data_IF_324015685468
#
_entry.id   IF_324015685468
#
_cell.length_a   1.000
_cell.length_b   1.000
_cell.length_c   1.000
_cell.angle_alpha   90.00
_cell.angle_beta   90.00
_cell.angle_gamma   90.00
#
_symmetry.space_group_name_H-M   'P 1'
#
loop_
_entity.id
_entity.type
_entity.pdbx_description
1 polymer ?
#
# COMPACT_ATOMS: atom_id res chain seq x y z
N UNK A 1 -13.24 -28.41 20.12
CA UNK A 1 -13.55 -27.20 19.33
C UNK A 1 -12.61 -26.02 20.01
N UNK A 2 -11.56 -24.73 19.02
CA UNK A 2 -11.16 -24.39 19.46
C UNK A 2 -12.07 -22.86 20.33
N UNK A 3 -11.43 -22.69 21.32
CA UNK A 3 -12.16 -21.25 22.11
C UNK A 3 -12.65 -20.07 21.40
N UNK A 4 -13.58 -19.40 21.43
CA UNK A 4 -14.01 -18.20 20.56
C UNK A 4 -12.96 -16.98 20.88
N UNK A 5 -11.85 -17.27 22.02
CA UNK A 5 -10.74 -16.24 21.64
C UNK A 5 -9.87 -16.63 20.63
N UNK A 6 -9.41 -17.77 20.52
CA UNK A 6 -8.75 -18.51 19.15
C UNK A 6 -9.08 -17.94 17.63
N UNK A 7 -10.26 -18.08 17.72
CA UNK A 7 -10.95 -17.49 16.39
C UNK A 7 -11.21 -16.39 16.26
N UNK A 8 -10.81 -15.41 17.29
CA UNK A 8 -10.70 -13.69 16.73
C UNK A 8 -9.51 -13.68 16.09
N UNK A 9 -8.37 -14.59 16.40
CA UNK A 9 -6.73 -14.42 15.70
C UNK A 9 -7.03 -15.09 14.54
N UNK A 10 -7.82 -15.94 13.47
CA UNK A 10 -7.60 -16.51 12.60
C UNK A 10 -7.95 -15.22 11.50
N UNK A 11 -6.90 -15.40 10.90
CA UNK A 11 -6.60 -14.66 9.31
C UNK A 11 -7.54 -14.83 8.32
N UNK A 12 -7.96 -16.06 8.06
CA UNK A 12 -9.09 -16.60 7.25
C UNK A 12 -9.86 -17.30 8.32
N UNK A 13 -11.26 -16.38 8.01
CA UNK A 13 -12.31 -17.08 8.45
C UNK A 13 -12.94 -18.39 8.13
N UNK A 14 -13.06 -19.57 9.00
CA UNK A 14 -13.20 -20.85 8.39
C UNK A 14 -11.77 -21.65 8.24
N UNK A 15 -10.67 -20.98 8.32
CA UNK A 15 -8.98 -21.69 8.23
C UNK A 15 -8.59 -22.59 9.44
N UNK A 16 -7.49 -22.58 9.61
CA UNK A 16 -7.34 -23.61 10.66
C UNK A 16 -6.83 -22.72 11.59
N UNK A 17 -6.71 -23.48 13.15
CA UNK A 17 -7.45 -22.67 14.17
C UNK A 17 -6.19 -22.05 14.76
N UNK A 18 -4.93 -22.53 13.93
CA UNK A 18 -3.79 -22.10 14.43
C UNK A 18 -2.58 -21.27 13.73
N UNK A 19 -3.31 -20.98 12.65
CA UNK A 19 -2.67 -19.65 11.79
C UNK A 19 -3.12 -18.24 11.94
N UNK A 20 -2.75 -17.42 12.95
CA UNK A 20 -2.89 -16.25 12.88
C UNK A 20 -1.43 -15.86 12.27
N UNK A 21 -2.20 -13.83 11.87
CA UNK A 21 -1.72 -13.34 10.68
C UNK A 21 0.08 -13.22 10.82
N UNK A 22 0.39 -13.32 12.14
CA UNK A 22 1.85 -12.95 12.36
C UNK A 22 2.37 -14.74 11.44
N UNK A 23 2.10 -15.90 10.94
CA UNK A 23 2.32 -16.86 10.76
C UNK A 23 2.48 -16.71 9.14
N UNK A 24 1.31 -15.95 8.86
CA UNK A 24 0.89 -15.85 7.24
C UNK A 24 2.39 -14.69 6.70
N UNK A 25 2.67 -13.48 7.67
CA UNK A 25 3.33 -12.66 7.36
C UNK A 25 5.09 -13.30 6.90
N UNK A 26 5.02 -14.55 8.53
CA UNK A 26 6.50 -14.98 8.37
C UNK A 26 6.41 -16.39 7.00
N UNK A 27 5.33 -16.59 6.44
CA UNK A 27 4.93 -17.55 5.20
C UNK A 27 5.41 -16.93 4.06
N UNK A 28 5.16 -15.43 3.79
CA UNK A 28 4.90 -14.62 2.55
C UNK A 28 6.88 -14.12 2.74
N UNK A 29 7.04 -13.84 3.67
CA UNK A 29 8.46 -13.55 3.92
C UNK A 29 9.01 -14.69 3.32
N UNK A 30 8.97 -15.81 3.80
CA UNK A 30 9.82 -17.27 3.40
C UNK A 30 9.23 -17.76 1.78
N UNK A 31 8.97 -16.97 1.50
CA UNK A 31 8.20 -17.37 0.20
C UNK A 31 9.05 -16.60 -0.87
N UNK A 32 8.98 -15.46 -0.33
CA UNK A 32 9.89 -14.64 -1.39
C UNK A 32 11.55 -14.96 -0.95
N UNK A 33 11.66 -15.34 -0.35
CA UNK A 33 13.53 -15.87 -0.01
C UNK A 33 13.24 -17.41 -0.78
N UNK A 34 12.62 -18.30 -0.45
CA UNK A 34 12.77 -19.09 -1.71
C UNK A 34 12.46 -19.04 -3.38
N UNK A 35 11.43 -18.33 -3.51
CA UNK A 35 11.69 -17.51 -4.93
C UNK A 35 12.57 -16.98 -5.54
N UNK A 36 13.70 -15.94 -4.51
CA UNK A 36 14.84 -15.62 -5.27
C UNK A 36 16.07 -16.25 -4.83
N UNK A 37 15.95 -17.08 -3.95
CA UNK A 37 17.01 -18.23 -3.80
C UNK A 37 16.86 -19.48 -5.44
N UNK A 38 15.98 -19.66 -5.68
CA UNK A 38 15.56 -20.71 -7.19
C UNK A 38 16.26 -19.49 -8.04
N UNK A 39 15.89 -18.10 -7.92
CA UNK A 39 16.10 -17.46 -9.43
C UNK A 39 17.83 -17.17 -9.53
N UNK A 40 18.07 -17.70 -11.28
CA UNK A 40 19.21 -17.13 -11.43
C UNK A 40 19.84 -15.98 -11.34
N UNK A 41 21.30 -15.88 -11.30
CA UNK A 41 21.70 -14.77 -11.17
C UNK A 41 21.92 -13.72 -12.23
N UNK A 42 21.36 -12.27 -11.97
CA UNK A 42 21.15 -11.11 -12.86
C UNK A 42 19.74 -11.41 -13.41
N UNK A 43 18.47 -11.60 -12.37
CA UNK A 43 17.37 -11.93 -13.02
C UNK A 43 16.79 -11.29 -12.38
N UNK A 44 15.18 -11.36 -12.51
CA UNK A 44 14.30 -10.30 -12.20
C UNK A 44 13.34 -11.45 -11.01
N UNK A 45 12.60 -10.82 -10.04
CA UNK A 45 11.58 -11.31 -9.45
C UNK A 45 10.29 -10.15 -9.48
N UNK A 46 8.91 -10.41 -10.27
CA UNK A 46 8.36 -9.55 -9.70
C UNK A 46 6.38 -9.93 -8.76
N UNK A 47 6.82 -9.62 -7.85
CA UNK A 47 5.45 -9.37 -7.26
C UNK A 47 4.14 -8.73 -7.49
N UNK A 48 3.21 -9.58 -7.68
CA UNK A 48 2.05 -8.56 -7.93
C UNK A 48 1.00 -8.52 -6.53
N UNK A 49 0.95 -7.69 -5.12
CA UNK A 49 0.58 -7.11 -4.31
C UNK A 49 -0.54 -6.51 -4.24
N UNK A 50 -1.20 -6.74 -3.30
CA UNK A 50 -2.38 -5.35 -2.40
C UNK A 50 -2.82 -5.79 -0.97
N UNK A 51 -2.62 -5.19 -0.06
CA UNK A 51 -3.50 -5.51 1.40
C UNK A 51 -3.05 -3.73 2.14
N UNK A 52 -3.94 -3.83 3.00
CA UNK A 52 -4.47 -2.36 3.80
C UNK A 52 -2.83 -2.82 4.79
N UNK A 53 -2.76 -4.23 5.34
CA UNK A 53 -1.80 -4.06 6.37
C UNK A 53 -0.18 -4.08 5.84
N UNK A 54 0.30 -2.72 5.89
CA UNK A 54 1.68 -2.62 5.80
C UNK A 54 2.91 -4.07 6.28
N UNK A 55 2.61 -4.82 7.36
CA UNK A 55 3.93 -5.55 7.40
C UNK A 55 3.50 -6.72 6.50
N UNK A 56 2.37 -6.60 5.52
CA UNK A 56 2.81 -7.62 4.64
C UNK A 56 3.76 -7.12 3.34
N UNK A 57 3.57 -6.08 2.96
CA UNK A 57 4.50 -5.29 2.55
C UNK A 57 5.89 -5.16 2.91
N UNK A 58 6.01 -4.96 4.14
CA UNK A 58 7.13 -4.98 5.13
C UNK A 58 8.02 -6.27 4.71
N UNK A 59 7.44 -7.35 5.08
CA UNK A 59 7.66 -8.57 4.83
C UNK A 59 8.17 -9.11 3.53
N UNK A 60 7.63 -8.81 2.43
CA UNK A 60 8.36 -9.14 1.07
C UNK A 60 9.37 -8.50 0.79
N UNK A 61 9.28 -6.87 1.18
CA UNK A 61 10.37 -5.67 0.57
C UNK A 61 11.48 -5.99 1.54
N UNK A 62 11.44 -6.38 2.88
CA UNK A 62 12.78 -7.07 3.71
C UNK A 62 13.03 -8.12 3.34
N UNK A 63 12.24 -9.31 2.48
CA UNK A 63 12.86 -10.57 2.67
C UNK A 63 13.56 -10.69 1.57
N UNK A 64 13.38 -9.18 0.29
CA UNK A 64 13.97 -9.69 -1.27
C UNK A 64 15.53 -8.75 -0.36
N UNK A 65 15.28 -7.36 0.10
CA UNK A 65 16.61 -7.03 0.43
C UNK A 65 17.23 -8.13 1.28
N UNK A 66 17.03 -8.64 2.23
CA UNK A 66 17.90 -9.57 3.03
C UNK A 66 18.46 -10.46 2.18
N UNK A 67 17.74 -10.79 0.92
CA UNK A 67 18.29 -12.18 -0.31
C UNK A 67 19.10 -11.64 -1.00
N UNK A 68 19.31 -10.23 -0.63
CA UNK A 68 20.38 -9.14 -1.78
C UNK A 68 19.63 -9.26 -3.13
N UNK A 69 18.36 -8.81 -3.05
CA UNK A 69 17.62 -8.53 -4.46
C UNK A 69 17.25 -6.99 -4.13
N UNK A 70 17.68 -6.33 -4.87
CA UNK A 70 17.11 -4.64 -5.00
C UNK A 70 15.79 -4.25 -5.98
N UNK A 71 14.90 -3.98 -4.67
CA UNK A 71 13.67 -2.95 -5.88
C UNK A 71 14.12 -2.47 -6.88
N UNK A 72 13.84 -2.45 -7.81
CA UNK A 72 13.74 -1.49 -9.14
C UNK A 72 13.04 -1.21 -10.16
N UNK A 73 11.70 -1.65 -9.65
CA UNK A 73 10.12 -0.55 -9.82
C UNK A 73 9.61 -0.78 -8.72
N UNK A 74 8.38 -0.41 -8.36
CA UNK A 74 7.28 -0.41 -8.50
C UNK A 74 6.31 0.35 -8.95
N UNK A 75 5.00 -0.19 -9.18
CA UNK A 75 3.91 0.33 -10.60
C UNK A 75 2.56 -0.11 -10.00
N UNK A 76 2.11 0.60 -9.49
CA UNK A 76 0.70 0.94 -9.70
C UNK A 76 0.18 0.11 -10.60
N UNK A 77 -1.09 -0.83 -10.63
CA UNK A 77 -1.85 -1.07 -11.44
C UNK A 77 -3.14 -0.67 -10.65
N UNK A 78 -4.06 0.61 -11.34
CA UNK A 78 -5.53 0.94 -10.70
C UNK A 78 -6.36 1.03 -11.85
N UNK A 79 -7.45 1.77 -11.65
CA UNK A 79 -8.58 1.98 -12.10
C UNK A 79 -8.85 0.82 -13.43
N UNK A 80 -9.11 -0.14 -12.84
CA UNK A 80 -9.54 -1.13 -13.36
C UNK A 80 -11.60 -1.24 -13.20
N UNK A 81 -11.86 -1.32 -14.77
CA UNK A 81 -13.60 -1.05 -14.16
C UNK A 81 -14.22 -1.89 -13.64
N UNK A 82 -13.80 -3.10 -13.48
CA UNK A 82 -14.79 -4.38 -13.02
C UNK A 82 -14.67 -4.13 -11.62
N UNK A 83 -15.16 -3.39 -10.86
CA UNK A 83 -15.14 -3.27 -9.15
C UNK A 83 -16.02 -4.53 -9.01
N UNK A 84 -14.79 -5.07 -7.74
CA UNK A 84 -15.69 -6.52 -6.85
C UNK A 84 -16.93 -5.76 -5.92
N UNK A 85 -17.77 -6.60 -5.73
CA UNK A 85 -18.87 -6.50 -4.89
C UNK A 85 -18.65 -5.52 -3.78
N UNK A 86 -17.02 -6.26 -3.04
CA UNK A 86 -17.08 -5.46 -1.81
C UNK A 86 -16.59 -3.31 -1.66
N UNK A 87 -16.16 -3.35 -3.13
CA UNK A 87 -16.10 -1.84 -3.70
C UNK A 87 -16.96 -1.02 -4.13
N UNK A 88 -18.09 -1.62 -4.79
CA UNK A 88 -19.55 -1.14 -4.90
C UNK A 88 -20.35 -1.34 -3.38
N UNK A 89 -20.15 -1.42 -2.69
CA UNK A 89 -20.55 -1.71 -1.00
C UNK A 89 -19.81 -0.52 -0.06
N UNK A 90 -18.37 -0.98 0.00
CA UNK A 90 -17.59 -0.23 0.69
C UNK A 90 -16.34 0.64 0.07
N UNK A 91 -16.68 1.35 -0.63
CA UNK A 91 -16.51 2.27 -1.40
C UNK A 91 -15.33 3.06 -1.39
N UNK A 92 -14.49 3.26 0.12
CA UNK A 92 -13.12 4.38 0.15
C UNK A 92 -12.75 3.25 0.83
N UNK A 93 -13.28 2.64 1.71
CA UNK A 93 -12.01 1.76 2.29
C UNK A 93 -11.71 0.33 1.71
N UNK A 94 -11.83 0.37 1.04
CA UNK A 94 -11.62 -1.01 -0.27
C UNK A 94 -10.48 -0.53 -1.67
N UNK A 95 -9.11 -1.08 -1.50
CA UNK A 95 -8.71 -1.20 -2.32
C UNK A 95 -8.43 -1.53 -3.85
N UNK A 96 -9.06 -1.11 -5.03
CA UNK A 96 -9.23 -1.92 -5.61
C UNK A 96 -8.17 -1.82 -6.86
N UNK A 97 -6.81 -2.41 -6.92
CA UNK A 97 -5.60 -2.31 -7.39
C UNK A 97 -4.73 -2.80 -6.76
N UNK A 98 -3.58 -3.22 -7.65
CA UNK A 98 -2.42 -3.65 -7.76
C UNK A 98 -1.24 -3.22 -7.37
N UNK A 99 0.16 -3.46 -6.45
CA UNK A 99 1.01 -3.01 -6.39
C UNK A 99 1.69 -4.20 -7.21
N UNK A 100 3.04 -3.58 -8.37
CA UNK A 100 4.28 -4.36 -9.06
C UNK A 100 4.98 -4.08 -8.39
N UNK A 101 5.59 -5.05 -7.68
CA UNK A 101 6.84 -4.92 -7.07
C UNK A 101 8.29 -5.75 -8.07
N UNK A 102 9.01 -5.00 -8.77
CA UNK A 102 9.99 -5.67 -9.63
C UNK A 102 11.34 -5.57 -8.24
N UNK A 103 12.43 -7.03 -8.52
CA UNK A 103 13.00 -6.90 -7.59
C UNK A 103 14.73 -7.77 -9.05
N UNK A 104 15.57 -7.17 -8.39
CA UNK A 104 16.65 -7.37 -9.31
C UNK A 104 17.78 -8.11 -8.40
N UNK A 105 18.03 -9.39 -8.53
CA UNK A 105 18.92 -10.13 -7.80
C UNK A 105 20.57 -10.08 -8.61
N UNK A 106 21.05 -8.83 -7.35
CA UNK A 106 21.95 -8.55 -8.16
C UNK A 106 23.53 -9.41 -7.25
N UNK A 107 23.00 -10.51 -6.43
CA UNK A 107 23.82 -10.82 -5.47
C UNK A 107 24.48 -10.31 -4.19
N UNK A 108 24.37 -8.83 -4.74
CA UNK A 108 25.32 -7.65 -3.41
C UNK A 108 24.41 -7.60 -2.41
N UNK A 109 24.25 -7.97 -1.18
CA UNK A 109 23.64 -6.98 0.29
C UNK A 109 23.70 -5.90 0.09
N UNK A 110 22.51 -5.52 -0.20
CA UNK A 110 21.77 -3.72 -0.50
C UNK A 110 21.46 -4.19 1.28
N UNK A 111 22.40 -3.22 2.77
CA UNK A 111 21.71 -2.49 3.29
C UNK A 111 21.00 -1.32 3.05
N UNK A 112 19.26 -0.97 3.30
CA UNK A 112 18.80 -0.14 3.39
C UNK A 112 19.08 0.27 4.48
N UNK A 113 19.60 1.69 5.00
CA UNK A 113 19.62 2.59 6.06
C UNK A 113 18.10 2.88 7.29
N UNK A 114 18.40 2.72 8.00
CA UNK A 114 17.38 2.67 8.74
C UNK A 114 17.38 4.40 8.93
N UNK A 115 16.79 5.28 8.32
CA UNK A 115 16.83 6.85 8.41
C UNK A 115 15.76 7.11 9.54
N UNK A 116 15.86 7.91 10.33
CA UNK A 116 15.24 8.57 11.20
C UNK A 116 14.19 9.31 10.95
N UNK A 117 12.44 8.81 11.63
CA UNK A 117 11.21 9.71 11.15
C UNK A 117 10.92 9.42 9.66
N UNK A 118 9.56 9.18 9.66
CA UNK A 118 8.80 9.09 8.06
C UNK A 118 7.21 9.47 8.79
N UNK A 119 6.74 11.08 8.40
CA UNK A 119 5.68 11.13 8.55
C UNK A 119 4.50 10.76 8.04
N UNK A 120 3.71 10.09 7.87
CA UNK A 120 2.44 9.27 7.20
C UNK A 120 1.52 10.74 6.68
N UNK A 121 1.62 11.71 7.27
CA UNK A 121 0.52 12.53 7.39
C UNK A 121 1.66 14.08 6.42
N UNK A 122 2.46 14.35 6.38
CA UNK A 122 3.79 14.81 5.58
C UNK A 122 3.65 14.00 4.21
N UNK A 123 4.03 12.81 4.13
CA UNK A 123 3.72 12.02 2.76
C UNK A 123 2.58 11.87 2.22
N UNK A 124 1.21 12.07 3.03
CA UNK A 124 -0.06 11.80 2.07
C UNK A 124 -0.15 13.10 1.54
N UNK A 125 -0.09 14.12 2.29
CA UNK A 125 0.14 15.82 1.39
C UNK A 125 1.36 16.11 0.64
N UNK A 126 1.94 15.38 0.73
CA UNK A 126 3.18 15.90 -0.94
C UNK A 126 2.64 14.98 -2.05
N UNK A 127 2.17 13.51 -1.08
CA UNK A 127 2.16 13.09 -2.53
C UNK A 127 0.48 13.19 -3.35
N UNK A 128 -0.40 13.65 -2.38
CA UNK A 128 -2.13 14.70 -2.88
C UNK A 128 -1.46 16.03 -3.57
N UNK A 129 -0.70 16.47 -3.36
CA UNK A 129 0.13 18.07 -3.69
C UNK A 129 0.88 18.05 -5.12
N UNK A 130 1.51 16.52 -5.31
CA UNK A 130 2.31 16.32 -6.73
C UNK A 130 1.32 15.52 -7.94
N UNK A 131 -0.20 15.68 -7.48
CA UNK A 131 -1.04 15.14 -8.11
C UNK A 131 -1.46 16.34 -9.28
N UNK A 132 -1.08 16.33 -10.67
CA UNK A 132 -1.51 17.33 -11.35
C UNK A 132 -3.31 17.54 -11.80
N UNK A 133 -3.80 16.29 -11.84
CA UNK A 133 -4.96 15.61 -12.17
C UNK A 133 -6.46 16.09 -10.96
N UNK A 134 -7.21 16.62 -10.96
CA UNK A 134 -8.51 16.60 -10.03
C UNK A 134 -8.87 15.55 -10.14
N UNK A 135 -8.46 14.15 -10.31
CA UNK A 135 -8.82 13.48 -9.22
C UNK A 135 -7.54 12.17 -9.02
N UNK A 136 -7.61 11.06 -8.50
CA UNK A 136 -6.82 10.20 -8.03
C UNK A 136 -7.35 9.03 -7.43
N UNK A 137 -6.63 7.86 -7.78
CA UNK A 137 -6.99 6.22 -7.15
C UNK A 137 -6.58 6.39 -5.70
N UNK A 138 -8.04 5.69 -4.95
CA UNK A 138 -7.31 5.79 -3.26
C UNK A 138 -5.84 4.70 -3.36
N UNK A 139 -5.73 3.44 -4.18
CA UNK A 139 -4.74 2.71 -3.64
C UNK A 139 -3.59 3.09 -4.60
N UNK A 140 -3.91 4.20 -5.44
CA UNK A 140 -2.65 4.45 -6.00
C UNK A 140 -1.84 5.22 -5.26
N UNK A 141 -2.56 6.44 -4.35
CA UNK A 141 -2.15 7.19 -3.59
C UNK A 141 -1.55 6.13 -1.98
N UNK A 142 -1.87 5.01 -1.76
CA UNK A 142 -1.74 4.24 -0.88
C UNK A 142 -0.44 3.65 -1.39
N UNK A 143 0.03 3.43 -2.42
CA UNK A 143 1.41 2.48 -2.95
C UNK A 143 2.27 3.88 -3.08
N UNK A 144 2.01 4.36 -3.04
CA UNK A 144 2.91 5.95 -3.21
C UNK A 144 3.77 5.86 -1.35
N UNK A 145 2.47 6.17 -0.89
CA UNK A 145 3.23 6.01 0.84
C UNK A 145 4.05 4.69 1.19
N UNK A 146 3.31 3.56 0.87
CA UNK A 146 4.33 2.23 0.87
C UNK A 146 5.97 2.36 0.57
N UNK A 147 5.55 2.69 -0.40
CA UNK A 147 6.92 3.07 -1.08
C UNK A 147 8.13 4.08 -0.42
N UNK A 148 7.43 5.30 -0.46
CA UNK A 148 8.02 6.29 0.54
C UNK A 148 8.42 5.94 1.35
N UNK A 149 7.72 5.15 2.25
CA UNK A 149 8.43 4.78 3.54
C UNK A 149 9.10 3.64 3.61
N UNK A 150 9.22 2.50 2.22
CA UNK A 150 10.07 1.86 2.27
C UNK A 150 11.45 2.44 2.48
N UNK A 151 11.26 3.43 0.84
CA UNK A 151 13.13 4.14 0.44
C UNK A 151 13.16 5.08 1.72
N UNK A 152 12.80 5.49 2.56
CA UNK A 152 12.78 5.98 3.78
C UNK A 152 13.45 5.56 4.93
N UNK A 153 13.48 3.96 4.75
CA UNK A 153 13.71 3.08 5.65
C UNK A 153 12.96 3.01 6.57
N UNK A 154 11.73 3.10 7.10
CA UNK A 154 10.28 3.41 7.82
C UNK A 154 9.19 2.29 7.42
N UNK A 155 9.07 1.41 6.45
CA UNK A 155 7.63 0.35 6.23
C UNK A 155 7.75 0.07 7.80
N UNK A 156 8.69 -0.32 8.67
CA UNK A 156 7.90 -0.90 9.68
C UNK A 156 7.49 -0.09 10.65
N UNK A 157 7.83 1.03 10.90
CA UNK A 157 7.05 1.94 11.77
C UNK A 157 5.85 2.27 10.47
N UNK A 158 5.33 2.38 9.44
CA UNK A 158 4.32 2.84 8.74
C UNK A 158 3.04 1.83 9.42
N UNK A 159 2.43 2.68 10.28
CA UNK A 159 1.07 2.31 10.95
C UNK A 159 0.06 3.47 10.63
N UNK A 160 -0.65 3.02 9.70
CA UNK A 160 -2.12 4.10 9.37
C UNK A 160 -2.98 2.58 9.11
N UNK A 161 -4.48 3.15 9.76
CA UNK A 161 -5.29 2.26 9.39
C UNK A 161 -5.90 3.15 7.99
N UNK A 162 -6.95 2.51 7.54
CA UNK A 162 -8.02 2.54 6.77
C UNK A 162 -8.81 4.18 6.91
N UNK A 163 -9.04 4.08 8.38
CA UNK A 163 -9.76 5.33 8.14
C UNK A 163 -8.70 6.97 8.70
N UNK A 164 -7.55 6.69 9.19
CA UNK A 164 -7.16 7.90 9.21
C UNK A 164 -6.19 8.08 8.09
N UNK A 165 -5.83 6.75 7.18
CA UNK A 165 -5.71 7.44 5.85
C UNK A 165 -6.82 8.05 5.31
N UNK A 166 -8.37 7.72 5.05
CA UNK A 166 -9.58 8.36 4.28
C UNK A 166 -9.35 9.90 5.29
N UNK A 167 -9.47 9.98 6.40
CA UNK A 167 -9.63 11.43 7.16
C UNK A 167 -8.37 12.71 6.36
N UNK A 168 -7.08 12.01 6.01
CA UNK A 168 -5.95 12.61 5.90
C UNK A 168 -6.15 12.88 4.41
N UNK A 169 -6.52 12.35 3.58
CA UNK A 169 -7.26 12.43 1.98
C UNK A 169 -8.21 13.99 2.79
N UNK A 170 -9.14 13.55 3.12
CA UNK A 170 -10.19 14.56 3.23
C UNK A 170 -9.98 15.99 3.95
N UNK A 171 -8.89 16.10 4.55
CA UNK A 171 -8.09 17.48 5.26
C UNK A 171 -7.67 17.74 4.25
N UNK A 172 -7.17 17.46 3.53
CA UNK A 172 -6.36 17.98 2.44
C UNK A 172 -7.63 18.38 1.17
N UNK A 173 -8.99 18.27 1.54
CA UNK A 173 -9.27 19.16 0.78
C UNK A 173 -9.99 18.75 -0.71
N UNK A 174 -9.60 16.82 -0.45
CA UNK A 174 -10.12 15.75 -1.07
C UNK A 174 -11.64 15.37 -0.99
N UNK A 175 -12.20 14.80 -1.94
CA UNK A 175 -13.75 14.07 -1.24
C UNK A 175 -13.67 12.62 -2.40
N UNK A 176 -14.39 11.79 -2.02
CA UNK A 176 -14.80 10.48 -2.69
C UNK A 176 -15.83 10.53 -3.82
N UNK A 177 -15.38 10.74 -4.74
CA UNK A 177 -16.59 10.04 -5.87
C UNK A 177 -17.18 8.49 -5.65
N UNK A 178 -18.25 8.25 -5.22
CA UNK A 178 -18.39 7.24 -5.17
C UNK A 178 -18.68 6.36 -6.52
N UNK A 179 -18.82 7.22 -7.34
CA UNK A 179 -19.58 6.96 -8.81
C UNK A 179 -18.29 6.49 -9.54
N UNK A 180 -17.56 6.76 -9.40
CA UNK A 180 -15.92 6.98 -10.40
C UNK A 180 -14.89 5.95 -9.71
N UNK A 181 -15.26 5.70 -8.01
CA UNK A 181 -14.21 4.80 -7.51
C UNK A 181 -12.80 6.06 -6.76
N UNK A 182 -13.17 7.14 -7.57
CA UNK A 182 -12.09 8.33 -7.52
C UNK A 182 -11.69 9.18 -6.17
N UNK A 183 -10.47 9.85 -5.70
CA UNK A 183 -10.96 11.02 -4.84
C UNK A 183 -10.58 12.05 -5.61
N UNK A 184 -11.17 13.15 -5.75
CA UNK A 184 -11.72 14.42 -6.36
C UNK A 184 -11.36 15.50 -5.40
N UNK A 185 -10.40 16.39 -5.88
CA UNK A 185 -10.09 17.88 -5.15
C UNK A 185 -11.10 18.46 -5.40
N UNK A 186 -11.35 19.09 -3.78
CA UNK A 186 -12.23 20.37 -4.02
C UNK A 186 -12.34 21.74 -5.17
N UNK A 187 -13.09 21.54 -5.60
CA UNK A 187 -12.70 23.16 -6.13
C UNK A 187 -13.90 23.87 -5.91
N UNK A 188 -13.21 25.23 -4.91
CA UNK A 188 -14.18 25.77 -4.05
C UNK A 188 -14.57 26.53 -5.11
N UNK A 189 -15.73 27.68 -5.75
CA UNK A 189 -16.25 27.72 -6.35
C UNK A 189 -16.09 29.34 -6.53
N UNK A 190 -14.61 29.90 -7.59
CA UNK A 190 -14.25 31.19 -7.34
C UNK A 190 -15.96 32.11 -7.65
N UNK A 191 -15.69 32.83 -6.21
CA UNK A 191 -16.63 33.50 -6.13
C UNK A 191 -16.14 34.60 -7.15
N UNK A 192 -16.68 34.67 -7.92
CA UNK A 192 -16.69 36.45 -9.08
C UNK A 192 -17.06 37.08 -7.83
N UNK A 193 -16.57 37.78 -7.17
CA UNK A 193 -16.78 39.43 -6.66
C UNK A 193 -17.61 40.15 -8.04
N UNK A 194 -18.75 40.32 -8.03
CA UNK A 194 -18.78 41.36 -9.66
C UNK A 194 -18.59 42.96 -8.40
N UNK A 195 -17.87 42.97 -8.85
CA UNK A 195 -17.32 44.50 -8.88
C UNK A 195 -18.60 45.35 -9.71
N UNK A 196 -19.34 45.82 -8.60
CA UNK A 196 -20.72 46.49 -9.44
C UNK A 196 -19.92 48.28 -8.85
N UNK A 197 -20.48 48.68 -10.29
CA UNK A 197 -19.24 50.20 -10.08
C UNK A 197 -19.79 51.24 -9.26
#
# INVERSE_FOLDING_TARGET
MPSSEARKSELIVGGEPDFPERVYVKRLGDAIRACLKMLKPNRWLSVVFQHWNVSYFEAILSAAAESGAELRAAVSQVGDPIWSMHKKKGNESVLAGDLILTFFSSGGKTRTDRLNGFDVADAVREALCSVESDSIYGEYLFNQIVIAAWRHGAIGSLDISKTEFTDLIQRNGWHYDERNHVWRRRHEPITLFQVTQ
#
